data_IF_288039891717
#
_entry.id   IF_288039891717
#
_cell.length_a   1.000
_cell.length_b   1.000
_cell.length_c   1.000
_cell.angle_alpha   90.00
_cell.angle_beta   90.00
_cell.angle_gamma   90.00
#
_symmetry.space_group_name_H-M   'P 1'
#
loop_
_entity.id
_entity.type
_entity.pdbx_description
1 polymer ?
#
# COMPACT_ATOMS: atom_id res chain seq x y z
N UNK A 1 -29.62 -10.13 30.50
CA UNK A 1 -28.17 -9.38 30.63
C UNK A 1 -27.23 -10.74 30.78
N UNK A 2 -27.31 -11.44 29.72
CA UNK A 2 -26.96 -12.89 29.30
C UNK A 2 -25.49 -11.93 28.30
N UNK A 3 -25.06 -11.09 27.92
CA UNK A 3 -23.65 -10.74 27.34
C UNK A 3 -22.82 -9.45 27.32
N UNK A 4 -22.96 -9.24 28.83
CA UNK A 4 -22.38 -8.15 29.10
C UNK A 4 -20.76 -8.30 29.54
N UNK A 5 -20.48 -9.50 29.57
CA UNK A 5 -18.97 -9.93 29.41
C UNK A 5 -18.73 -10.22 27.98
N UNK A 6 -19.32 -9.89 27.07
CA UNK A 6 -18.88 -10.18 25.76
C UNK A 6 -18.76 -8.44 25.36
N UNK A 7 -18.18 -7.67 25.56
CA UNK A 7 -18.03 -6.54 25.18
C UNK A 7 -17.36 -6.61 23.45
N UNK A 8 -18.05 -6.06 22.57
CA UNK A 8 -17.85 -6.00 21.20
C UNK A 8 -17.73 -4.19 21.16
N UNK A 9 -15.95 -4.99 20.70
CA UNK A 9 -15.14 -3.61 20.23
C UNK A 9 -15.80 -3.09 18.88
N UNK A 10 -16.45 -2.01 18.85
CA UNK A 10 -16.88 -1.79 17.97
C UNK A 10 -16.52 -0.44 17.22
N UNK A 11 -14.96 -0.67 17.57
CA UNK A 11 -14.11 0.65 16.95
C UNK A 11 -12.97 0.24 15.47
N UNK A 12 -12.63 1.35 14.73
CA UNK A 12 -12.13 0.64 13.83
C UNK A 12 -10.60 0.31 14.12
N UNK A 13 -9.97 -1.01 14.14
CA UNK A 13 -8.58 -1.29 14.26
C UNK A 13 -7.80 -0.93 12.96
N UNK A 14 -6.99 0.06 13.40
CA UNK A 14 -5.93 -0.38 12.21
C UNK A 14 -4.50 -1.05 12.63
N UNK A 15 -4.57 -2.49 11.05
CA UNK A 15 -3.61 -3.47 11.33
C UNK A 15 -2.67 -3.34 10.26
N UNK A 16 -2.41 -1.92 10.07
CA UNK A 16 -1.15 -1.63 9.51
C UNK A 16 0.43 -1.61 10.26
N UNK A 17 0.77 -2.49 9.60
CA UNK A 17 2.19 -3.03 10.50
C UNK A 17 3.58 -2.05 10.11
N UNK A 18 3.53 -1.77 9.06
CA UNK A 18 4.73 -1.10 8.27
C UNK A 18 4.30 0.28 7.93
N UNK A 19 5.04 1.35 8.31
CA UNK A 19 5.29 3.12 7.67
C UNK A 19 4.89 2.79 6.46
N UNK A 20 5.58 4.42 5.82
CA UNK A 20 6.04 4.80 4.55
C UNK A 20 7.40 4.69 4.31
N UNK A 21 8.05 4.05 5.21
CA UNK A 21 9.51 4.15 5.42
C UNK A 21 10.22 3.62 4.12
N UNK A 22 9.97 2.59 3.71
CA UNK A 22 10.70 1.35 2.32
C UNK A 22 10.00 2.49 1.13
N UNK A 23 9.58 3.07 1.18
CA UNK A 23 9.43 4.06 -0.35
C UNK A 23 10.19 5.16 -0.55
N UNK A 24 10.70 5.22 -1.74
CA UNK A 24 11.39 6.09 -2.50
C UNK A 24 11.62 6.56 -3.66
N UNK A 25 11.99 7.59 -3.91
CA UNK A 25 12.26 7.81 -5.43
C UNK A 25 13.72 7.38 -6.56
N UNK A 26 14.48 7.60 -6.01
CA UNK A 26 15.78 7.46 -6.17
C UNK A 26 16.36 5.70 -5.85
N UNK A 27 16.59 5.35 -7.05
CA UNK A 27 17.10 3.89 -7.23
C UNK A 27 18.05 3.52 -6.43
N UNK A 28 18.47 2.34 -5.91
CA UNK A 28 17.55 0.99 -6.00
C UNK A 28 16.22 1.72 -4.70
N UNK A 29 14.90 1.04 -5.26
CA UNK A 29 14.22 1.52 -4.50
C UNK A 29 12.76 0.93 -4.64
N UNK A 30 11.89 0.33 -3.86
CA UNK A 30 10.44 0.50 -4.35
C UNK A 30 9.54 1.88 -4.60
N UNK A 31 8.33 2.16 -5.61
CA UNK A 31 8.30 3.75 -5.67
C UNK A 31 6.40 3.11 -5.71
N UNK A 32 5.81 3.76 -4.40
CA UNK A 32 3.84 3.29 -4.62
C UNK A 32 3.31 4.74 -4.73
N UNK A 33 2.17 4.32 -5.86
CA UNK A 33 1.37 5.27 -6.36
C UNK A 33 0.08 4.92 -6.21
N UNK A 34 -0.62 5.84 -6.09
CA UNK A 34 -2.43 5.45 -6.26
C UNK A 34 -2.57 6.40 -7.20
N UNK A 35 -3.14 5.90 -8.24
CA UNK A 35 -3.58 6.43 -9.71
C UNK A 35 -5.11 6.32 -9.22
N UNK A 36 -5.28 7.48 -9.82
CA UNK A 36 -6.78 7.81 -9.97
C UNK A 36 -7.42 6.95 -10.74
N UNK A 37 -8.78 6.19 -10.69
CA UNK A 37 -9.62 5.56 -11.59
C UNK A 37 -10.71 6.50 -11.95
N UNK A 38 -10.63 6.63 -13.27
CA UNK A 38 -12.07 7.42 -13.91
C UNK A 38 -12.93 6.31 -14.63
N UNK A 39 -14.02 7.05 -14.37
CA UNK A 39 -15.19 6.69 -14.79
C UNK A 39 -15.45 7.10 -16.36
N UNK A 40 -16.54 6.49 -17.11
CA UNK A 40 -16.68 6.61 -18.48
C UNK A 40 -16.82 8.16 -19.32
N UNK A 41 -16.78 9.36 -18.20
CA UNK A 41 -16.70 10.88 -18.53
C UNK A 41 -15.08 10.62 -18.60
N UNK A 42 -14.28 10.16 -17.93
CA UNK A 42 -12.76 10.64 -17.59
C UNK A 42 -12.86 11.58 -16.27
N UNK A 43 -13.70 11.20 -15.57
CA UNK A 43 -13.55 11.77 -13.92
C UNK A 43 -13.42 10.92 -13.05
N UNK A 44 -12.50 11.38 -12.24
CA UNK A 44 -11.80 10.38 -10.97
C UNK A 44 -13.27 10.26 -10.20
N UNK A 45 -13.12 8.85 -9.46
CA UNK A 45 -13.81 8.16 -8.74
C UNK A 45 -13.17 8.54 -7.57
N UNK A 46 -13.90 9.03 -6.39
CA UNK A 46 -13.75 9.45 -5.25
C UNK A 46 -13.70 8.22 -4.45
N UNK A 47 -12.07 8.43 -3.28
CA UNK A 47 -12.38 6.96 -2.68
C UNK A 47 -11.90 5.98 -3.36
N UNK A 48 -11.82 5.95 -4.94
CA UNK A 48 -11.46 4.54 -5.78
C UNK A 48 -10.00 5.06 -6.43
N UNK A 49 -8.91 4.39 -6.09
CA UNK A 49 -7.09 3.97 -7.09
C UNK A 49 -7.01 3.01 -7.30
N UNK A 50 -6.21 2.62 -8.20
CA UNK A 50 -4.75 1.54 -8.53
C UNK A 50 -3.99 1.79 -7.59
N UNK A 51 -3.56 0.87 -6.88
CA UNK A 51 -2.22 1.24 -5.95
C UNK A 51 -0.84 0.54 -7.39
N UNK A 52 -0.08 1.27 -7.14
CA UNK A 52 0.62 0.90 -8.25
C UNK A 52 2.49 0.69 -7.45
N UNK A 53 3.12 -0.49 -7.18
CA UNK A 53 3.93 -1.01 -6.70
C UNK A 53 4.76 -1.13 -8.07
N UNK A 54 6.43 -0.32 -7.69
CA UNK A 54 6.79 -0.39 -8.96
C UNK A 54 8.54 -0.87 -8.63
N UNK A 55 9.28 -1.89 -9.03
CA UNK A 55 10.89 -2.07 -8.80
C UNK A 55 11.22 -1.25 -9.51
N UNK A 56 11.93 0.14 -8.81
CA UNK A 56 12.92 1.28 -9.09
C UNK A 56 14.34 0.55 -9.31
N UNK A 57 15.20 -0.16 -9.53
CA UNK A 57 16.27 -0.21 -9.46
C UNK A 57 17.00 -0.96 -11.11
N UNK A 58 16.62 0.12 -11.98
CA UNK A 58 17.37 -0.21 -13.80
C UNK A 58 18.44 -0.26 -13.92
N UNK A 59 19.49 -0.27 -12.95
CA UNK A 59 21.24 -0.60 -13.03
C UNK A 59 21.12 -1.77 -12.71
N UNK A 60 20.51 -2.47 -12.63
CA UNK A 60 19.70 -4.17 -12.70
C UNK A 60 19.11 -5.03 -13.49
N UNK A 61 18.04 -3.89 -14.12
CA UNK A 61 16.68 -4.85 -14.95
C UNK A 61 15.72 -4.82 -13.69
N UNK A 62 15.67 -3.98 -13.15
CA UNK A 62 14.54 -3.70 -11.99
C UNK A 62 14.49 -5.56 -10.85
N UNK A 63 15.61 -5.69 -10.97
CA UNK A 63 16.10 -7.01 -9.92
C UNK A 63 15.88 -6.13 -8.36
N UNK A 64 15.25 -6.65 -7.31
CA UNK A 64 15.31 -5.91 -6.45
C UNK A 64 16.41 -6.80 -5.45
N UNK A 65 16.66 -6.04 -4.44
CA UNK A 65 17.56 -6.28 -3.33
C UNK A 65 16.69 -6.67 -2.14
N UNK A 66 17.45 -7.51 -1.15
CA UNK A 66 17.03 -7.63 -0.18
C UNK A 66 16.00 -6.53 0.86
N UNK A 67 16.26 -5.26 0.87
CA UNK A 67 15.96 -4.18 1.64
C UNK A 67 14.57 -3.70 -0.03
N UNK A 68 14.59 -4.10 -0.89
CA UNK A 68 13.62 -3.09 -1.73
C UNK A 68 12.55 -4.59 -1.74
N UNK A 69 12.76 -5.65 -0.71
CA UNK A 69 11.75 -6.37 -1.32
C UNK A 69 10.71 -6.67 0.07
N UNK A 70 11.68 -5.76 0.88
CA UNK A 70 10.90 -4.92 2.38
C UNK A 70 9.61 -3.89 1.82
N UNK A 71 10.09 -3.15 1.12
CA UNK A 71 9.05 -2.05 0.15
C UNK A 71 8.11 -2.86 -0.42
N UNK A 72 8.49 -4.19 -1.37
CA UNK A 72 7.00 -4.72 -1.96
C UNK A 72 6.17 -5.38 -0.77
N UNK A 73 6.60 -5.89 0.19
CA UNK A 73 5.50 -6.25 0.89
C UNK A 73 5.18 -5.24 1.96
N UNK A 74 5.31 -4.38 2.36
CA UNK A 74 5.25 -3.22 3.16
C UNK A 74 3.95 -2.22 1.62
N UNK A 75 4.68 -2.24 0.62
CA UNK A 75 3.48 -2.05 -0.63
C UNK A 75 1.92 -2.62 -0.80
N UNK A 76 2.37 -4.13 -0.51
CA UNK A 76 0.88 -5.26 -1.03
C UNK A 76 -0.27 -4.83 0.67
N UNK A 77 0.85 -4.72 2.00
CA UNK A 77 0.27 -4.00 2.77
C UNK A 77 -0.54 -3.11 2.84
N UNK A 78 0.09 -1.90 2.81
CA UNK A 78 -0.69 -0.83 2.07
C UNK A 78 -2.22 -0.65 1.12
N UNK A 79 -1.77 -2.15 0.73
CA UNK A 79 -2.71 -1.86 -0.71
C UNK A 79 -4.83 -2.75 -0.42
N UNK A 80 -3.92 -3.27 0.74
CA UNK A 80 -4.72 -4.43 1.40
C UNK A 80 -5.88 -4.22 2.11
#
# INVERSE_FOLDING_TARGET
MALEWLRRDNELKDHQLFDNSHFGKDAPTVVYEERPVVDDKGTKVDGLFSAWIWLNNPSQYNSYTTEMVKGVIAGFQKAS
#
